data_IF_676851972368
#
_entry.id   IF_676851972368
#
_cell.length_a   1.000
_cell.length_b   1.000
_cell.length_c   1.000
_cell.angle_alpha   90.00
_cell.angle_beta   90.00
_cell.angle_gamma   90.00
#
_symmetry.space_group_name_H-M   'P 1'
#
loop_
_entity.id
_entity.type
_entity.pdbx_description
1 polymer ?
#
# COMPACT_ATOMS: atom_id res chain seq x y z
N UNK A 1 -23.04 15.47 -6.65
CA UNK A 1 -22.61 14.94 -7.46
C UNK A 1 -21.28 14.54 -6.96
N UNK A 2 -21.32 12.68 -6.31
CA UNK A 2 -20.19 12.37 -5.93
C UNK A 2 -19.47 11.95 -6.89
N UNK A 3 -17.68 12.95 -6.67
CA UNK A 3 -16.78 13.02 -7.18
C UNK A 3 -16.66 11.55 -7.69
N UNK A 4 -16.55 11.23 -9.14
CA UNK A 4 -16.48 9.91 -9.20
C UNK A 4 -14.79 9.50 -9.52
N UNK A 5 -14.54 8.30 -8.39
CA UNK A 5 -12.81 8.17 -8.35
C UNK A 5 -12.87 7.43 -9.37
N UNK A 6 -11.15 8.30 -10.02
CA UNK A 6 -10.41 7.97 -10.97
C UNK A 6 -9.50 7.08 -11.01
N UNK A 7 -9.43 5.76 -11.72
CA UNK A 7 -8.40 4.56 -12.12
C UNK A 7 -7.61 4.42 -13.34
N UNK A 8 -6.24 4.60 -13.15
CA UNK A 8 -5.96 3.95 -13.83
C UNK A 8 -5.16 2.88 -14.30
N UNK A 9 -5.29 2.33 -15.42
CA UNK A 9 -4.52 1.23 -15.95
C UNK A 9 -3.48 1.67 -16.31
N UNK A 10 -3.03 0.47 -16.31
CA UNK A 10 -1.25 0.44 -17.19
C UNK A 10 -0.95 -0.97 -17.43
N UNK A 11 -0.84 -1.38 -18.43
CA UNK A 11 -0.72 -2.70 -19.22
C UNK A 11 -0.52 -2.28 -20.57
N UNK A 12 0.45 -3.27 -21.11
CA UNK A 12 0.92 -2.79 -22.43
C UNK A 12 0.06 -4.01 -23.30
N UNK A 13 -0.85 -5.04 -22.46
CA UNK A 13 -1.51 -5.50 -23.74
C UNK A 13 -3.00 -4.73 -23.15
N UNK A 14 -2.96 -4.44 -25.04
CA UNK A 14 -4.44 -3.54 -25.04
C UNK A 14 -5.69 -4.56 -24.72
N UNK A 15 -6.02 -5.47 -24.95
CA UNK A 15 -7.36 -6.31 -25.08
C UNK A 15 -7.47 -6.38 -23.33
N UNK A 16 -6.69 -6.43 -22.54
CA UNK A 16 -6.83 -6.48 -21.59
C UNK A 16 -7.36 -5.22 -20.90
N UNK A 17 -6.72 -4.34 -21.24
CA UNK A 17 -7.26 -3.16 -20.69
C UNK A 17 -8.25 -2.53 -21.19
N UNK A 18 -8.93 -2.98 -22.26
CA UNK A 18 -9.96 -2.64 -22.84
C UNK A 18 -11.14 -3.38 -22.38
N UNK A 19 -10.64 -4.60 -21.58
CA UNK A 19 -11.48 -5.43 -20.74
C UNK A 19 -12.08 -5.07 -19.26
N UNK A 20 -10.65 -4.23 -18.97
CA UNK A 20 -10.63 -3.86 -17.37
C UNK A 20 -11.39 -2.13 -17.19
N UNK A 21 -11.00 -1.50 -18.56
CA UNK A 21 -11.53 -0.45 -18.44
C UNK A 21 -13.19 -0.36 -18.57
N UNK A 22 -13.75 -1.31 -19.36
CA UNK A 22 -15.17 -1.72 -19.60
C UNK A 22 -15.61 -2.13 -18.42
N UNK A 23 -14.89 -3.03 -17.49
CA UNK A 23 -15.77 -3.17 -16.00
C UNK A 23 -16.08 -2.51 -15.21
N UNK A 24 -14.46 -1.61 -15.04
CA UNK A 24 -14.69 -0.56 -14.04
C UNK A 24 -15.39 0.14 -14.52
N UNK A 25 -15.46 1.16 -15.40
CA UNK A 25 -16.72 1.95 -15.58
C UNK A 25 -18.08 1.23 -15.74
N UNK A 26 -18.31 0.29 -15.76
CA UNK A 26 -19.82 -0.30 -15.31
C UNK A 26 -19.69 -0.50 -13.54
N UNK A 27 -18.86 -0.33 -13.21
CA UNK A 27 -19.07 -0.32 -12.01
C UNK A 27 -19.06 1.70 -11.05
N UNK A 28 -18.87 2.38 -12.37
CA UNK A 28 -19.23 3.39 -11.96
C UNK A 28 -17.88 4.38 -11.45
N UNK A 29 -16.66 3.85 -12.00
CA UNK A 29 -15.52 4.45 -11.94
C UNK A 29 -15.15 5.17 -13.65
N UNK A 30 -14.59 6.10 -12.98
CA UNK A 30 -13.47 6.85 -14.12
C UNK A 30 -12.30 6.07 -14.86
N UNK A 31 -12.13 5.58 -15.84
CA UNK A 31 -11.01 4.70 -16.54
C UNK A 31 -10.39 5.49 -17.37
N UNK A 32 -8.64 5.92 -17.10
CA UNK A 32 -7.84 6.40 -18.26
C UNK A 32 -6.98 5.00 -18.37
N UNK A 33 -6.50 4.67 -19.56
CA UNK A 33 -5.75 3.78 -19.55
C UNK A 33 -4.22 4.31 -20.17
N UNK A 34 -3.30 3.14 -20.12
CA UNK A 34 -1.56 4.01 -20.56
C UNK A 34 -1.08 2.46 -20.70
N UNK A 35 -0.54 2.31 -21.82
CA UNK A 35 0.22 1.38 -22.84
C UNK A 35 1.55 0.61 -22.02
N UNK A 36 2.20 1.90 -21.49
CA UNK A 36 3.68 1.95 -20.98
C UNK A 36 4.01 2.28 -19.27
N UNK A 37 4.73 2.50 -18.63
CA UNK A 37 5.16 3.10 -17.23
C UNK A 37 5.59 4.50 -17.71
N UNK A 38 6.26 4.48 -19.29
CA UNK A 38 6.94 5.79 -19.19
C UNK A 38 5.90 6.50 -19.83
N UNK A 39 4.39 6.10 -19.88
CA UNK A 39 3.06 6.83 -20.73
C UNK A 39 2.69 7.63 -19.27
N UNK A 40 2.31 6.56 -18.33
CA UNK A 40 1.88 6.85 -16.99
C UNK A 40 2.30 7.54 -16.29
N UNK A 41 4.21 7.68 -16.26
CA UNK A 41 5.07 8.44 -15.64
C UNK A 41 4.55 10.21 -16.02
N UNK A 42 3.65 10.39 -17.32
CA UNK A 42 3.71 11.26 -17.62
C UNK A 42 2.39 12.14 -16.94
N UNK A 43 1.37 11.35 -17.11
CA UNK A 43 0.25 11.32 -16.50
C UNK A 43 0.22 12.42 -14.92
N UNK A 44 -1.23 12.91 -14.85
CA UNK A 44 -0.93 13.22 -13.45
C UNK A 44 -1.44 12.84 -12.48
N UNK A 45 -0.37 11.49 -12.46
CA UNK A 45 -0.83 10.45 -11.13
C UNK A 45 -1.73 10.60 -9.45
N UNK A 46 -1.61 12.22 -9.22
CA UNK A 46 -1.91 12.87 -8.00
C UNK A 46 -3.17 12.93 -8.03
N UNK A 47 -3.81 12.74 -9.58
CA UNK A 47 -5.24 12.62 -9.35
C UNK A 47 -5.94 11.65 -9.32
N UNK A 48 -5.50 10.22 -9.26
CA UNK A 48 -5.95 9.24 -9.66
C UNK A 48 -6.49 8.80 -7.91
N UNK A 49 -7.53 7.94 -7.92
CA UNK A 49 -7.90 7.34 -6.61
C UNK A 49 -7.17 5.92 -6.44
N UNK A 50 -6.80 5.22 -7.73
CA UNK A 50 -5.78 3.88 -7.76
C UNK A 50 -5.12 3.98 -8.85
N UNK A 51 -4.31 3.27 -9.26
CA UNK A 51 -3.51 2.66 -10.17
C UNK A 51 -3.57 1.02 -10.51
N UNK A 52 -3.65 0.75 -11.32
CA UNK A 52 -3.81 -0.48 -11.24
C UNK A 52 -2.49 -0.90 -12.07
N UNK A 53 -1.14 -1.54 -12.06
CA UNK A 53 -0.28 -1.66 -12.74
C UNK A 53 0.19 -3.10 -13.11
N UNK A 54 0.60 -3.03 -14.47
CA UNK A 54 1.42 -4.38 -15.10
C UNK A 54 2.70 -4.26 -14.12
N UNK A 55 3.09 -5.22 -13.95
CA UNK A 55 4.48 -5.90 -13.46
C UNK A 55 5.66 -6.03 -14.23
N UNK A 56 5.19 -6.62 -15.56
CA UNK A 56 6.07 -7.19 -16.70
C UNK A 56 5.60 -6.33 -18.02
N UNK A 57 6.55 -4.97 -18.15
CA UNK A 57 6.40 -4.25 -19.76
C UNK A 57 7.66 -4.03 -20.09
N UNK A 58 7.90 -3.77 -21.16
CA UNK A 58 9.16 -3.74 -22.07
C UNK A 58 10.49 -2.94 -21.43
N UNK A 59 10.05 -1.74 -21.38
CA UNK A 59 11.27 -0.82 -20.83
C UNK A 59 11.58 -0.59 -19.34
N UNK A 60 10.26 0.20 -18.90
CA UNK A 60 10.37 0.14 -17.55
C UNK A 60 9.14 -1.00 -17.11
N UNK A 61 9.53 -1.40 -15.65
CA UNK A 61 8.57 -2.46 -14.95
C UNK A 61 7.90 -1.81 -14.13
N UNK A 62 6.58 -1.99 -13.82
CA UNK A 62 5.36 -1.98 -13.11
C UNK A 62 6.27 -1.51 -11.87
N UNK A 63 6.84 -2.20 -11.16
CA UNK A 63 7.87 -2.30 -9.66
C UNK A 63 8.72 -1.15 -10.02
N UNK A 64 9.38 -0.92 -11.28
CA UNK A 64 10.47 0.63 -10.87
C UNK A 64 9.49 1.75 -10.80
N UNK A 65 8.11 1.77 -11.76
CA UNK A 65 7.77 2.81 -11.82
C UNK A 65 6.55 3.20 -10.16
N UNK A 66 6.20 1.53 -9.62
CA UNK A 66 5.97 1.99 -8.22
C UNK A 66 6.97 2.91 -7.24
N UNK A 67 7.99 2.19 -7.14
CA UNK A 67 9.28 2.86 -6.81
C UNK A 67 9.56 4.48 -7.39
N UNK A 68 9.47 5.02 -7.94
CA UNK A 68 9.31 6.46 -8.70
C UNK A 68 7.53 7.04 -7.87
N UNK A 69 6.74 6.24 -8.07
CA UNK A 69 5.63 7.31 -7.73
C UNK A 69 5.61 6.93 -6.16
N UNK A 70 6.53 6.48 -5.15
CA UNK A 70 6.35 6.72 -3.67
C UNK A 70 7.80 7.27 -3.40
N UNK A 71 8.28 7.42 -4.06
CA UNK A 71 9.49 8.60 -4.45
C UNK A 71 8.74 10.00 -3.94
N UNK A 72 8.28 10.22 -4.75
CA UNK A 72 7.28 11.45 -4.96
C UNK A 72 6.49 11.89 -4.21
N UNK A 73 6.26 12.52 -3.48
CA UNK A 73 5.54 13.80 -2.11
C UNK A 73 4.12 13.45 -2.60
N UNK A 74 4.21 13.80 -3.79
CA UNK A 74 2.64 14.43 -4.48
C UNK A 74 2.14 12.94 -4.39
N UNK A 75 2.70 11.51 -4.68
CA UNK A 75 2.07 10.58 -5.57
C UNK A 75 2.21 9.48 -4.44
N UNK A 76 3.41 9.62 -3.30
CA UNK A 76 3.87 8.46 -2.31
C UNK A 76 1.97 7.82 -2.04
N UNK A 77 1.14 8.44 -1.97
CA UNK A 77 -0.09 8.21 -1.35
C UNK A 77 -1.09 7.47 -2.20
N UNK A 78 -0.71 7.67 -3.83
CA UNK A 78 -1.98 6.80 -4.69
C UNK A 78 -1.98 5.48 -4.37
N UNK A 79 -3.39 4.98 -4.04
CA UNK A 79 -2.61 3.50 -4.26
C UNK A 79 -3.16 2.61 -5.52
N UNK A 80 -1.77 1.36 -4.94
CA UNK A 80 -1.37 1.01 -6.42
C UNK A 80 -1.61 -0.46 -6.27
N UNK A 81 -2.03 -1.14 -6.90
CA UNK A 81 -2.45 -2.71 -7.12
C UNK A 81 -1.52 -3.38 -8.04
N UNK A 82 -0.65 -4.21 -8.44
CA UNK A 82 0.13 -4.89 -9.43
C UNK A 82 -0.22 -5.51 -9.89
N UNK A 83 -0.37 -5.87 -11.16
CA UNK A 83 -0.64 -6.83 -11.64
C UNK A 83 0.60 -7.99 -12.29
N UNK A 84 0.47 -9.00 -11.44
CA UNK A 84 1.38 -10.03 -12.06
C UNK A 84 1.52 -11.61 -12.62
N UNK A 85 2.02 -12.46 -13.36
CA UNK A 85 2.40 -13.06 -13.98
C UNK A 85 2.85 -14.71 -13.10
N UNK A 86 2.34 -15.36 -12.87
CA UNK A 86 1.90 -16.92 -12.06
C UNK A 86 3.35 -17.26 -11.86
N UNK A 87 4.32 -16.95 -12.29
CA UNK A 87 5.80 -17.63 -11.76
C UNK A 87 6.70 -16.67 -11.36
N UNK A 88 6.61 -15.52 -10.87
CA UNK A 88 6.95 -14.33 -10.44
C UNK A 88 6.75 -14.48 -8.58
N UNK A 89 7.46 -15.64 -7.64
CA UNK A 89 7.33 -15.46 -6.43
C UNK A 89 8.57 -14.57 -5.53
N UNK A 90 9.12 -14.06 -6.80
CA UNK A 90 10.19 -13.20 -6.68
C UNK A 90 9.89 -12.03 -7.08
N UNK A 91 8.51 -11.31 -8.15
CA UNK A 91 8.45 -10.72 -8.53
C UNK A 91 7.00 -9.78 -7.28
N UNK A 92 6.84 -10.68 -6.90
CA UNK A 92 6.02 -10.68 -5.59
C UNK A 92 6.57 -9.89 -4.58
N UNK A 93 7.82 -10.11 -3.85
CA UNK A 93 8.34 -9.82 -3.45
C UNK A 93 8.85 -8.78 -3.09
N UNK A 94 9.32 -8.53 -4.80
CA UNK A 94 9.88 -7.22 -4.92
C UNK A 94 8.90 -6.24 -5.05
N UNK A 95 7.33 -7.21 -5.82
CA UNK A 95 6.69 -6.06 -5.91
C UNK A 95 6.36 -5.14 -4.11
N UNK A 96 6.54 -6.20 -3.43
CA UNK A 96 5.72 -5.56 -2.06
C UNK A 96 7.17 -4.86 -1.97
N UNK A 97 8.18 -5.21 -2.10
CA UNK A 97 9.60 -4.20 -1.64
C UNK A 97 9.24 -2.87 -2.11
N UNK A 98 8.47 -2.43 -3.54
CA UNK A 98 8.51 -1.02 -3.47
C UNK A 98 7.43 -0.26 -3.15
N UNK A 99 6.09 -1.03 -2.46
CA UNK A 99 5.63 -0.73 -2.06
C UNK A 99 4.37 -0.50 -2.51
N UNK A 100 3.83 -1.58 -3.40
CA UNK A 100 2.53 -1.39 -3.53
C UNK A 100 1.33 -2.01 -2.47
N UNK A 101 0.82 -1.19 -2.21
CA UNK A 101 -0.96 -1.39 -1.49
C UNK A 101 -1.75 -3.06 -1.87
N UNK A 102 -1.35 -3.43 -3.03
CA UNK A 102 -2.05 -4.82 -3.01
C UNK A 102 -1.62 -5.31 -4.00
N UNK A 103 -2.01 -6.78 -4.60
CA UNK A 103 -1.63 -7.18 -5.89
C UNK A 103 -2.38 -8.11 -6.39
N UNK A 104 -2.37 -8.54 -7.46
CA UNK A 104 -3.22 -9.41 -8.27
C UNK A 104 -2.83 -10.49 -9.44
N UNK A 105 -3.15 -11.56 -9.04
CA UNK A 105 -2.00 -12.50 -10.11
C UNK A 105 -2.95 -12.80 -11.30
N UNK A 106 -2.29 -13.26 -12.51
CA UNK A 106 -2.63 -13.46 -13.77
C UNK A 106 -2.66 -14.92 -14.04
N UNK A 107 -3.62 -15.26 -14.62
CA UNK A 107 -5.13 -14.87 -15.08
C UNK A 107 -5.69 -14.47 -13.77
N UNK A 108 -6.44 -14.00 -13.43
CA UNK A 108 -7.43 -13.29 -12.33
C UNK A 108 -8.99 -13.18 -13.08
N UNK A 109 -10.17 -12.98 -11.91
CA UNK A 109 -11.59 -13.18 -12.84
C UNK A 109 -11.75 -11.84 -12.34
N UNK A 110 -12.32 -10.82 -13.11
CA UNK A 110 -13.08 -9.50 -13.42
C UNK A 110 -13.78 -9.34 -12.14
N UNK A 111 -14.68 -10.27 -11.41
CA UNK A 111 -15.25 -10.15 -9.94
C UNK A 111 -13.64 -9.75 -8.82
N UNK A 112 -13.04 -11.02 -8.64
CA UNK A 112 -11.80 -10.56 -7.94
C UNK A 112 -11.18 -9.19 -8.11
N UNK A 113 -10.76 -8.98 -9.26
CA UNK A 113 -10.27 -7.39 -9.70
C UNK A 113 -11.03 -6.34 -8.83
N UNK A 114 -12.18 -6.56 -9.26
CA UNK A 114 -13.40 -5.44 -8.75
C UNK A 114 -13.56 -5.80 -7.09
N UNK A 115 -13.50 -6.67 -6.92
CA UNK A 115 -13.10 -6.68 -4.93
C UNK A 115 -12.26 -6.14 -4.41
N UNK A 116 -10.93 -6.83 -5.48
CA UNK A 116 -9.86 -5.84 -4.31
C UNK A 116 -9.61 -4.44 -4.67
N UNK A 117 -10.09 -3.54 -5.85
CA UNK A 117 -10.24 -2.47 -6.40
C UNK A 117 -11.22 -1.51 -5.34
N UNK A 118 -12.36 -2.20 -4.94
CA UNK A 118 -13.31 -1.82 -3.56
C UNK A 118 -12.74 -1.73 -2.24
N UNK A 119 -12.06 -2.84 -2.24
CA UNK A 119 -10.99 -2.99 -0.55
C UNK A 119 -10.03 -1.84 -0.66
N UNK A 120 -9.42 -1.45 -1.93
CA UNK A 120 -8.34 -0.56 -1.36
C UNK A 120 -8.94 0.46 -1.84
N UNK A 121 -9.62 1.17 -2.52
CA UNK A 121 -10.50 2.59 -2.62
C UNK A 121 -11.33 2.87 -1.19
N UNK A 122 -12.16 1.58 -0.64
CA UNK A 122 -12.68 1.95 0.53
C UNK A 122 -11.54 2.02 1.71
N UNK A 123 -10.59 1.47 1.92
CA UNK A 123 -9.50 2.06 3.02
C UNK A 123 -8.76 3.45 2.36
N UNK A 124 -9.00 4.02 1.11
CA UNK A 124 -8.16 5.10 1.04
C UNK A 124 -9.16 6.70 1.43
N UNK A 125 -10.82 5.79 1.12
CA UNK A 125 -12.18 6.64 1.27
C UNK A 125 -12.78 7.18 2.44
N UNK A 126 -12.42 6.45 3.65
CA UNK A 126 -12.74 6.11 5.11
C UNK A 126 -12.98 7.80 5.56
N UNK A 127 -13.90 8.38 5.60
CA UNK A 127 -13.62 9.72 5.94
C UNK A 127 -12.79 9.46 7.33
N UNK A 128 -11.73 10.71 7.50
CA UNK A 128 -10.99 10.90 8.96
C UNK A 128 -12.44 11.04 9.65
N UNK A 129 -12.93 10.64 10.40
CA UNK A 129 -13.48 11.01 11.65
C UNK A 129 -12.73 11.61 12.51
N UNK A 130 -13.16 12.76 12.43
CA UNK A 130 -12.52 14.05 13.23
C UNK A 130 -12.32 14.02 14.59
N UNK A 131 -11.87 12.77 15.37
CA UNK A 131 -11.35 12.58 16.89
C UNK A 131 -9.59 12.28 16.51
N UNK A 132 -9.87 13.65 17.60
CA UNK A 132 -8.14 13.82 17.47
C UNK A 132 -7.37 12.58 18.53
N UNK A 133 -7.43 11.65 17.76
CA UNK A 133 -6.57 10.35 18.67
C UNK A 133 -5.28 11.07 18.20
N UNK A 134 -4.51 11.46 18.79
CA UNK A 134 -2.40 11.36 18.39
C UNK A 134 -2.13 10.00 19.66
N UNK A 135 -1.43 9.27 19.05
CA UNK A 135 -0.52 8.43 19.98
C UNK A 135 1.18 8.89 20.03
N UNK A 136 1.09 9.10 21.27
CA UNK A 136 2.70 9.94 21.73
C UNK A 136 3.18 8.74 22.22
N UNK A 137 4.57 8.35 21.67
CA UNK A 137 5.69 7.90 22.92
C UNK A 137 6.61 9.02 22.82
N UNK A 138 7.61 9.51 23.92
CA UNK A 138 8.46 10.25 23.85
C UNK A 138 8.05 11.52 22.89
N UNK A 139 8.94 11.56 21.80
CA UNK A 139 9.17 12.97 20.50
C UNK A 139 8.32 12.15 19.51
N UNK A 140 8.01 10.85 19.74
CA UNK A 140 7.42 10.05 18.36
C UNK A 140 5.71 10.68 18.66
N UNK A 141 5.11 11.33 17.74
CA UNK A 141 3.83 11.44 17.24
C UNK A 141 3.26 11.32 16.13
N UNK A 142 2.18 10.29 16.52
CA UNK A 142 1.24 9.65 15.04
C UNK A 142 0.08 10.26 15.05
N UNK A 143 -0.64 10.82 14.32
CA UNK A 143 -1.77 11.68 14.12
C UNK A 143 -2.50 10.82 13.14
N UNK A 144 -3.48 10.46 13.93
CA UNK A 144 -4.43 8.94 13.18
C UNK A 144 -5.56 9.52 12.42
N UNK A 145 -5.77 11.09 12.67
CA UNK A 145 -6.53 11.69 11.68
C UNK A 145 -6.29 11.82 10.19
N UNK A 146 -4.82 13.15 10.09
CA UNK A 146 -3.96 13.25 8.93
C UNK A 146 -3.28 12.04 8.77
N UNK A 147 -3.13 11.02 9.30
CA UNK A 147 -1.99 9.62 8.86
C UNK A 147 -0.68 10.66 8.98
N UNK A 148 0.06 11.16 9.24
CA UNK A 148 0.72 11.87 9.78
C UNK A 148 1.66 11.38 10.80
N UNK A 149 2.91 10.95 10.65
CA UNK A 149 3.98 11.18 12.00
C UNK A 149 5.34 12.06 11.87
N UNK A 150 5.43 12.27 13.16
CA UNK A 150 6.49 13.38 13.47
C UNK A 150 7.47 12.45 14.65
N UNK A 151 9.04 12.47 13.98
CA UNK A 151 9.78 12.15 15.26
C UNK A 151 10.58 13.50 15.54
N UNK A 152 10.76 14.03 16.66
CA UNK A 152 11.95 15.00 17.28
C UNK A 152 11.22 16.49 16.43
N UNK A 153 10.29 16.63 15.92
CA UNK A 153 9.50 17.71 15.37
C UNK A 153 9.28 17.59 14.07
N UNK A 154 10.34 16.17 13.38
CA UNK A 154 10.56 16.39 11.93
C UNK A 154 9.32 15.31 10.96
N UNK A 155 8.81 15.70 9.97
CA UNK A 155 7.59 15.11 9.64
C UNK A 155 8.44 13.74 8.90
N UNK A 156 8.26 12.49 9.68
CA UNK A 156 8.64 10.96 8.90
C UNK A 156 7.72 10.81 7.84
N UNK A 157 7.94 10.10 6.64
CA UNK A 157 6.90 9.81 6.01
C UNK A 157 6.72 8.36 5.48
N UNK A 158 5.37 7.67 6.03
CA UNK A 158 5.55 6.05 6.04
C UNK A 158 4.19 5.75 4.64
N UNK A 159 4.71 4.42 4.34
CA UNK A 159 3.34 4.01 2.99
C UNK A 159 2.20 3.85 4.50
N UNK A 160 0.93 3.90 3.26
CA UNK A 160 -0.17 3.58 4.34
C UNK A 160 0.18 2.39 5.08
N UNK A 161 0.78 0.93 4.33
CA UNK A 161 0.46 -0.21 5.16
C UNK A 161 1.30 -0.39 6.65
N UNK A 162 3.02 0.40 6.10
CA UNK A 162 3.60 0.83 7.19
C UNK A 162 2.96 1.74 8.18
N UNK A 163 2.32 3.02 8.34
CA UNK A 163 1.28 3.66 8.84
C UNK A 163 0.35 2.61 9.50
N UNK A 164 -0.81 2.02 9.16
CA UNK A 164 -1.35 1.26 9.79
C UNK A 164 -0.26 -0.06 10.94
N UNK A 165 0.54 -0.84 10.07
CA UNK A 165 1.34 -1.48 11.24
C UNK A 165 1.38 -0.69 12.27
N UNK A 166 2.37 0.55 12.37
CA UNK A 166 2.87 1.18 13.02
C UNK A 166 1.87 1.82 14.36
N UNK A 167 0.72 2.01 13.69
CA UNK A 167 -0.25 2.51 14.45
C UNK A 167 -0.89 1.11 15.19
N UNK A 168 -1.05 0.30 14.93
CA UNK A 168 -1.22 -1.44 15.80
C UNK A 168 -0.39 -1.74 16.56
N UNK A 169 0.88 -1.52 16.49
CA UNK A 169 2.17 -1.78 17.35
C UNK A 169 1.82 -0.97 18.78
N UNK A 170 1.61 0.35 18.24
CA UNK A 170 1.70 1.62 18.59
C UNK A 170 0.13 1.70 19.91
N UNK A 171 -0.71 1.15 19.18
CA UNK A 171 -2.24 1.50 19.97
C UNK A 171 -2.29 0.35 21.28
N UNK A 172 -1.50 -0.67 20.94
CA UNK A 172 -1.10 -1.89 22.17
C UNK A 172 0.47 -2.50 22.18
N UNK A 173 1.23 -1.40 23.07
CA UNK A 173 2.57 -1.56 23.75
C UNK A 173 2.88 -2.88 24.29
N UNK A 174 3.49 -3.47 24.03
CA UNK A 174 4.34 -4.62 24.80
C UNK A 174 3.90 -6.07 24.80
N UNK A 175 2.40 -5.84 23.43
CA UNK A 175 1.93 -7.16 22.62
C UNK A 175 2.88 -7.12 21.76
N UNK A 176 3.19 -8.93 21.73
CA UNK A 176 3.73 -9.36 20.42
C UNK A 176 2.56 -9.69 19.66
N UNK A 177 2.40 -9.19 18.20
CA UNK A 177 1.46 -9.91 16.99
C UNK A 177 2.13 -10.45 16.32
N UNK A 178 1.15 -12.08 16.12
CA UNK A 178 1.64 -12.63 15.25
C UNK A 178 1.88 -11.94 13.56
N UNK A 179 2.92 -12.80 12.78
CA UNK A 179 2.40 -12.20 11.08
C UNK A 179 1.45 -12.82 10.76
N UNK A 180 0.27 -13.53 11.20
CA UNK A 180 -1.02 -13.85 10.78
C UNK A 180 -1.55 -12.81 11.40
N UNK A 181 -2.03 -12.02 12.52
CA UNK A 181 -2.81 -11.38 13.58
C UNK A 181 -2.05 -9.78 12.66
N UNK A 182 -1.09 -9.40 12.11
CA UNK A 182 -1.02 -8.16 11.46
C UNK A 182 -1.27 -8.44 10.21
N UNK A 183 -1.62 -9.54 9.52
CA UNK A 183 -1.93 -9.58 7.92
C UNK A 183 -3.28 -9.34 8.15
N UNK A 184 -4.20 -9.96 9.34
CA UNK A 184 -5.56 -9.75 9.36
C UNK A 184 -6.06 -8.14 9.25
N UNK A 185 -5.31 -7.17 10.30
CA UNK A 185 -5.65 -6.01 11.06
C UNK A 185 -4.87 -5.13 9.80
N UNK A 186 -4.32 -5.51 8.79
CA UNK A 186 -3.77 -4.14 8.18
C UNK A 186 -3.83 -4.97 6.45
N UNK A 187 -4.31 -6.39 6.55
CA UNK A 187 -4.53 -6.79 4.94
C UNK A 187 -5.91 -7.17 5.17
N UNK A 188 -6.76 -7.33 4.00
CA UNK A 188 -8.22 -7.71 4.20
C UNK A 188 -8.14 -9.37 4.03
N UNK A 189 -8.71 -10.04 4.07
CA UNK A 189 -9.14 -11.28 4.06
C UNK A 189 -8.80 -12.29 2.85
N UNK A 190 -9.12 -11.86 1.96
CA UNK A 190 -9.39 -11.63 0.29
C UNK A 190 -7.81 -11.94 -0.06
N UNK A 191 -6.52 -10.91 0.53
CA UNK A 191 -5.41 -10.88 -0.22
C UNK A 191 -4.31 -11.95 0.48
N UNK A 192 -3.98 -12.73 -0.92
CA UNK A 192 -2.68 -13.96 -0.38
C UNK A 192 -1.59 -13.19 -0.15
N UNK A 193 -0.94 -12.59 0.60
CA UNK A 193 0.13 -11.98 1.28
C UNK A 193 1.11 -12.96 1.76
N UNK A 194 2.41 -13.00 1.61
CA UNK A 194 3.48 -14.13 2.11
C UNK A 194 3.77 -13.35 3.51
N UNK A 195 3.79 -13.98 4.26
CA UNK A 195 4.83 -13.66 5.94
C UNK A 195 5.58 -12.71 5.62
N UNK A 196 6.75 -12.99 4.60
CA UNK A 196 7.78 -12.22 4.25
C UNK A 196 7.44 -10.60 3.90
N UNK A 197 5.89 -10.50 3.49
CA UNK A 197 5.60 -8.50 3.18
C UNK A 197 5.76 -8.14 4.77
N UNK A 198 5.36 -8.62 5.82
CA UNK A 198 5.19 -8.19 7.17
C UNK A 198 6.81 -7.98 7.32
N UNK A 199 7.80 -9.09 7.16
CA UNK A 199 9.16 -8.62 7.75
C UNK A 199 9.63 -7.85 7.10
N UNK A 200 9.30 -7.36 5.60
CA UNK A 200 9.90 -6.12 4.68
C UNK A 200 9.28 -4.75 5.22
N UNK A 201 7.87 -4.63 5.54
CA UNK A 201 7.52 -3.65 6.35
C UNK A 201 7.79 -2.99 7.84
N UNK A 202 8.12 -3.99 8.50
CA UNK A 202 8.83 -3.94 9.57
C UNK A 202 10.45 -3.23 9.49
N UNK A 203 11.25 -3.74 8.78
CA UNK A 203 12.50 -3.45 8.22
C UNK A 203 12.38 -1.96 7.87
N UNK A 204 11.56 -1.62 6.97
CA UNK A 204 11.35 -0.14 6.73
C UNK A 204 11.11 0.72 7.48
N UNK A 205 9.88 0.28 8.41
CA UNK A 205 9.52 1.03 9.95
C UNK A 205 11.07 1.39 10.46
N UNK A 206 11.80 0.26 11.17
CA UNK A 206 12.89 0.56 11.30
C UNK A 206 13.70 1.95 11.20
N UNK A 207 14.17 1.66 9.53
CA UNK A 207 14.93 2.54 9.41
C UNK A 207 14.21 3.93 8.98
N UNK A 208 12.99 3.93 9.21
CA UNK A 208 12.24 5.44 8.86
C UNK A 208 12.24 5.88 10.05
N UNK A 209 11.68 5.21 11.26
CA UNK A 209 11.62 5.70 12.56
C UNK A 209 13.31 6.13 13.52
N UNK A 210 14.57 5.60 12.91
CA UNK A 210 16.06 6.10 13.39
C UNK A 210 15.94 5.47 14.87
N UNK A 211 15.66 6.19 15.44
CA UNK A 211 16.05 5.64 17.08
C UNK A 211 15.03 4.89 17.53
N UNK A 212 13.78 4.92 17.21
CA UNK A 212 12.21 4.39 17.94
C UNK A 212 12.40 2.89 17.27
N UNK A 213 13.10 2.86 15.72
CA UNK A 213 13.34 1.49 15.05
C UNK A 213 13.67 0.75 15.96
N UNK A 214 14.41 0.83 17.19
CA UNK A 214 14.72 -0.10 18.14
C UNK A 214 13.77 -0.66 19.01
N UNK A 215 12.89 0.18 19.09
CA UNK A 215 11.68 -0.42 19.72
C UNK A 215 10.78 -1.25 19.38
N UNK A 216 11.11 -1.30 17.77
CA UNK A 216 10.33 -2.43 17.06
C UNK A 216 10.64 -3.90 17.50
N UNK A 217 10.34 -4.54 17.89
CA UNK A 217 10.93 -5.92 18.96
C UNK A 217 10.81 -7.32 17.49
N UNK A 218 11.38 -7.77 17.68
CA UNK A 218 11.36 -9.24 17.00
C UNK A 218 11.38 -10.25 18.48
N UNK A 219 10.18 -11.10 18.19
CA UNK A 219 10.10 -12.60 19.00
C UNK A 219 10.40 -13.45 18.20
N UNK A 220 11.60 -14.23 18.10
CA UNK A 220 11.75 -15.07 17.34
C UNK A 220 10.78 -16.14 17.13
N UNK A 221 9.81 -16.84 16.20
CA UNK A 221 8.86 -17.95 15.99
C UNK A 221 7.77 -17.12 16.29
N UNK A 222 7.68 -16.52 17.10
CA UNK A 222 6.34 -15.82 17.28
C UNK A 222 5.83 -13.98 16.34
N UNK A 223 6.84 -12.82 16.08
CA UNK A 223 6.18 -12.16 15.44
C UNK A 223 6.71 -10.91 16.09
N UNK A 224 6.23 -9.71 16.07
CA UNK A 224 6.39 -8.05 16.06
C UNK A 224 5.74 -7.86 17.09
N UNK A 225 6.51 -6.87 17.87
CA UNK A 225 5.58 -5.80 18.79
C UNK A 225 6.29 -4.88 19.00
N UNK A 226 6.07 -3.35 19.93
CA UNK A 226 6.43 -2.28 19.98
C UNK A 226 6.68 -2.45 21.49
N UNK A 227 8.09 -2.28 21.92
CA UNK A 227 8.22 -2.26 23.61
C UNK A 227 8.46 -0.97 24.06
N UNK A 228 7.81 -0.36 25.23
CA UNK A 228 8.64 1.29 26.06
C UNK A 228 9.03 0.80 26.70
N UNK A 229 10.50 1.88 26.53
CA UNK A 229 11.12 1.46 27.56
C UNK A 229 10.48 2.38 28.73
N UNK A 230 10.83 1.51 29.86
CA UNK A 230 10.84 2.46 31.07
C UNK A 230 11.48 3.48 31.53
#
# INVERSE_FOLDING_TARGET
MEDSQRILVVDDERTLCDVLKLNLELEGYKVDVTYSAEEAQRMPLSSYSLILLDVMMEEMTGIELTTIIRADERTRNVPIILCTAKDAENDIIDGFLCGADDYIKKPFSMKELVLRVKSVLRRSSQPKESNEQKIKYKTLELDLGKRECRIDGTDVSFTKKEFDILKMLLNTPDKIFSREEILDEVWDDDVYVVDRTIDVNINRLRKKMGVYGNNIITKQGYGYGFKKEK
#
